data_IF_526267321107
#
_entry.id   IF_526267321107
#
_cell.length_a   1.000
_cell.length_b   1.000
_cell.length_c   1.000
_cell.angle_alpha   90.00
_cell.angle_beta   90.00
_cell.angle_gamma   90.00
#
_symmetry.space_group_name_H-M   'P 1'
#
loop_
_entity.id
_entity.type
_entity.pdbx_description
1 polymer ?
#
# COMPACT_ATOMS: atom_id res chain seq x y z
N UNK A 1 11.78 -3.08 1.05
CA UNK A 1 11.30 -2.58 0.28
C UNK A 1 11.45 -2.97 -1.42
N UNK A 2 10.90 -2.43 -2.32
CA UNK A 2 10.82 -2.80 -3.77
C UNK A 2 12.02 -4.07 -4.54
N UNK A 3 13.47 -3.60 -3.72
CA UNK A 3 14.39 -4.31 -4.06
C UNK A 3 14.92 -5.68 -3.54
N UNK A 4 14.03 -5.84 -2.07
CA UNK A 4 14.31 -7.23 -1.28
C UNK A 4 14.69 -8.48 -1.75
N UNK A 5 13.75 -9.05 -2.94
CA UNK A 5 13.61 -10.34 -3.80
C UNK A 5 14.96 -10.53 -4.20
N UNK A 6 15.14 -9.06 -4.97
CA UNK A 6 16.32 -8.75 -6.27
C UNK A 6 18.03 -8.86 -4.92
N UNK A 7 17.42 -8.24 -3.86
CA UNK A 7 19.07 -8.20 -2.78
C UNK A 7 18.88 -9.57 -2.32
N UNK A 8 17.97 -10.60 -2.21
CA UNK A 8 18.06 -11.52 -1.52
C UNK A 8 18.24 -12.76 -2.82
N UNK A 9 18.31 -12.78 -3.81
CA UNK A 9 18.85 -13.68 -4.82
C UNK A 9 20.59 -13.16 -5.08
N UNK A 10 20.99 -11.70 -4.95
CA UNK A 10 22.47 -11.91 -4.53
C UNK A 10 23.52 -12.40 -3.95
N UNK A 11 21.87 -12.86 -3.01
CA UNK A 11 22.57 -13.93 -1.68
C UNK A 11 22.78 -15.39 -2.05
N UNK A 12 21.82 -15.41 -2.95
CA UNK A 12 21.33 -16.85 -3.68
C UNK A 12 19.95 -17.34 -2.60
N UNK A 13 19.77 -16.49 -2.05
CA UNK A 13 18.02 -16.78 -1.33
C UNK A 13 16.95 -15.96 -1.69
N UNK A 14 16.02 -16.99 -1.77
CA UNK A 14 14.85 -16.79 -2.29
C UNK A 14 14.09 -16.23 -1.05
N UNK A 15 13.41 -14.98 -1.40
CA UNK A 15 12.26 -14.42 -0.27
C UNK A 15 11.24 -14.48 -0.44
N UNK A 16 10.15 -15.02 0.46
CA UNK A 16 8.53 -15.37 0.39
C UNK A 16 8.17 -13.88 0.29
N UNK A 17 8.37 -12.63 -0.23
CA UNK A 17 8.14 -11.64 -0.79
C UNK A 17 7.21 -11.83 -2.21
N UNK A 18 6.00 -10.56 -2.35
CA UNK A 18 5.57 -10.05 -3.37
C UNK A 18 5.63 -8.51 -2.91
N UNK A 19 4.92 -7.92 -4.16
CA UNK A 19 5.11 -6.44 -4.44
C UNK A 19 3.48 -6.00 -5.05
N UNK A 20 2.90 -4.70 -4.28
CA UNK A 20 1.74 -4.45 -4.80
C UNK A 20 2.26 -2.92 -5.00
N UNK A 21 1.57 -2.61 -6.62
CA UNK A 21 1.62 -0.68 -7.00
C UNK A 21 0.85 -0.15 -5.78
N UNK A 22 1.15 0.90 -5.50
CA UNK A 22 1.17 1.94 -4.31
C UNK A 22 1.16 3.47 -4.85
N UNK A 23 0.40 3.94 -5.75
CA UNK A 23 0.60 5.33 -6.37
C UNK A 23 -0.31 6.44 -5.30
N UNK A 24 0.25 7.33 -5.20
CA UNK A 24 -0.63 8.81 -4.71
C UNK A 24 -0.94 9.73 -5.40
N UNK A 25 -1.50 10.50 -5.59
CA UNK A 25 -1.56 11.60 -5.92
C UNK A 25 -1.52 12.90 -4.99
N UNK A 26 -0.96 14.01 -5.52
CA UNK A 26 -0.28 15.15 -4.46
C UNK A 26 -1.97 16.57 -5.80
N UNK A 27 -2.84 17.05 -5.05
CA UNK A 27 -3.56 17.94 -5.96
C UNK A 27 -3.67 18.93 -4.46
N UNK A 28 -3.76 20.43 -5.42
CA UNK A 28 -4.27 21.82 -4.85
C UNK A 28 -5.91 21.82 -4.21
N UNK A 29 -6.07 21.47 -3.51
CA UNK A 29 -7.33 22.09 -2.84
C UNK A 29 -7.67 23.36 -3.05
N UNK A 30 -7.69 23.93 -3.94
CA UNK A 30 -8.25 25.58 -4.18
C UNK A 30 -9.58 25.62 -3.84
N UNK A 31 -10.58 25.00 -4.26
CA UNK A 31 -12.24 25.30 -3.40
C UNK A 31 -11.89 25.18 -1.84
N UNK A 32 -11.27 24.41 -1.30
CA UNK A 32 -11.03 24.57 0.25
C UNK A 32 -12.09 23.58 1.04
N UNK A 33 -12.38 22.53 0.47
CA UNK A 33 -13.35 21.58 0.32
C UNK A 33 -13.27 20.93 1.92
N UNK A 34 -11.76 20.53 1.99
CA UNK A 34 -11.33 19.63 2.89
C UNK A 34 -10.84 20.73 3.98
N UNK A 35 -11.21 20.58 5.63
CA UNK A 35 -10.75 21.21 6.64
C UNK A 35 -9.69 21.12 7.01
N UNK A 36 -8.51 22.13 7.09
CA UNK A 36 -6.99 22.24 7.10
C UNK A 36 -6.54 22.18 8.19
N UNK A 37 -7.02 21.12 9.25
CA UNK A 37 -7.35 20.81 10.56
C UNK A 37 -7.79 18.96 10.40
N UNK A 38 -8.46 18.48 9.41
CA UNK A 38 -8.78 17.07 9.33
C UNK A 38 -7.51 16.27 9.36
N UNK A 39 -8.00 15.06 9.96
CA UNK A 39 -6.68 14.23 10.48
C UNK A 39 -6.49 12.94 9.08
N UNK A 40 -5.92 12.58 9.40
CA UNK A 40 -5.86 11.17 8.28
C UNK A 40 -6.99 10.56 8.49
N UNK A 41 -7.63 10.68 7.55
CA UNK A 41 -8.96 9.98 7.36
C UNK A 41 -9.04 8.60 5.94
N UNK A 42 -9.38 7.51 6.29
CA UNK A 42 -9.68 6.37 5.59
C UNK A 42 -11.04 6.03 5.29
N UNK A 43 -11.37 5.41 4.22
CA UNK A 43 -12.76 5.17 4.33
C UNK A 43 -12.56 3.60 3.76
N UNK A 44 -13.36 2.86 4.86
CA UNK A 44 -12.91 1.74 4.87
C UNK A 44 -14.50 0.47 4.11
N UNK A 45 -15.52 1.50 3.50
CA UNK A 45 -16.64 0.58 3.23
C UNK A 45 -16.37 0.19 1.21
N UNK A 46 -16.59 -0.18 0.51
CA UNK A 46 -16.62 -0.87 -0.42
C UNK A 46 -17.11 0.57 -1.53
N UNK A 47 -16.26 0.40 -2.49
CA UNK A 47 -17.17 2.35 -3.24
C UNK A 47 -17.16 1.95 -4.67
N UNK A 48 -18.10 2.81 -4.90
CA UNK A 48 -18.97 3.07 -6.58
C UNK A 48 -18.71 4.42 -6.76
N UNK A 49 -18.15 4.32 -8.31
CA UNK A 49 -17.50 5.11 -9.08
C UNK A 49 -19.71 6.12 -9.79
N UNK A 50 -19.71 7.24 -9.53
CA UNK A 50 -20.71 8.18 -9.85
C UNK A 50 -20.22 8.12 -11.54
N UNK A 51 -20.55 7.11 -11.87
CA UNK A 51 -20.47 7.61 -13.82
C UNK A 51 -21.73 7.33 -14.55
N UNK A 52 -22.24 8.42 -15.28
CA UNK A 52 -23.00 8.60 -16.30
C UNK A 52 -23.46 7.42 -17.39
N UNK A 53 -23.93 7.04 -18.22
CA UNK A 53 -24.04 5.79 -19.08
C UNK A 53 -23.09 6.35 -19.75
N UNK A 54 -22.52 7.29 -20.57
CA UNK A 54 -21.21 7.41 -21.58
C UNK A 54 -20.37 6.73 -20.81
N UNK A 55 -20.20 7.50 -19.97
CA UNK A 55 -18.72 7.03 -18.93
C UNK A 55 -18.83 5.62 -19.00
N UNK A 56 -19.62 4.90 -18.77
CA UNK A 56 -19.74 3.52 -18.23
C UNK A 56 -19.40 2.75 -19.03
N UNK A 57 -19.96 3.06 -20.45
CA UNK A 57 -19.57 2.72 -21.70
C UNK A 57 -18.21 2.75 -22.01
N UNK A 58 -17.83 3.73 -22.19
CA UNK A 58 -16.36 4.22 -22.71
C UNK A 58 -15.51 3.51 -21.40
N UNK A 59 -15.67 3.33 -20.33
CA UNK A 59 -14.91 2.87 -18.94
C UNK A 59 -14.69 0.76 -19.05
N UNK A 60 -16.01 0.55 -19.62
CA UNK A 60 -16.37 -0.74 -19.83
C UNK A 60 -14.97 -1.40 -21.31
N UNK A 61 -14.57 -0.61 -21.80
CA UNK A 61 -13.27 -0.82 -22.72
C UNK A 61 -12.32 -0.70 -22.17
N UNK A 62 -11.94 -0.25 -21.23
CA UNK A 62 -10.50 -0.26 -20.51
C UNK A 62 -10.26 -1.67 -20.51
N UNK A 63 -8.74 -2.00 -20.27
CA UNK A 63 -8.30 -2.83 -19.34
C UNK A 63 -8.90 -3.17 -17.92
N UNK A 64 -9.16 -2.34 -17.48
CA UNK A 64 -9.38 -2.43 -15.72
C UNK A 64 -11.07 -2.09 -15.79
N UNK A 65 -11.70 -2.17 -16.68
CA UNK A 65 -13.08 -1.60 -16.93
C UNK A 65 -14.16 -2.38 -16.17
N UNK A 66 -14.06 -3.67 -16.26
CA UNK A 66 -14.84 -4.12 -14.87
C UNK A 66 -15.05 -3.96 -13.42
N UNK A 67 -13.83 -3.44 -13.20
CA UNK A 67 -13.41 -3.08 -11.86
C UNK A 67 -14.14 -1.56 -11.46
N UNK A 68 -13.37 -0.84 -12.36
CA UNK A 68 -14.01 0.35 -12.38
C UNK A 68 -15.72 0.87 -12.46
N UNK A 69 -16.25 -0.32 -13.41
CA UNK A 69 -17.76 -0.01 -13.62
C UNK A 69 -18.55 -1.11 -12.35
N UNK A 70 -18.16 -1.69 -11.66
CA UNK A 70 -18.48 -2.18 -10.65
C UNK A 70 -18.18 -1.76 -9.02
N UNK A 71 -18.20 -2.59 -8.50
CA UNK A 71 -17.81 -2.25 -6.49
C UNK A 71 -16.28 -2.76 -6.86
N UNK A 72 -15.52 -1.58 -6.19
CA UNK A 72 -14.68 -1.26 -5.82
C UNK A 72 -13.76 -1.60 -4.38
N UNK A 73 -12.64 -1.98 -3.84
CA UNK A 73 -12.15 -2.12 -2.77
C UNK A 73 -11.89 -0.91 -1.72
N UNK A 74 -12.21 -1.05 -0.59
CA UNK A 74 -12.24 -0.14 0.64
C UNK A 74 -10.66 0.28 0.35
N UNK A 75 -10.38 1.48 1.55
CA UNK A 75 -9.18 1.78 1.60
C UNK A 75 -8.73 2.92 1.11
N UNK A 76 -9.50 3.63 0.28
CA UNK A 76 -9.58 5.39 -0.42
C UNK A 76 -9.03 5.99 1.34
N UNK A 77 -7.94 6.66 1.13
CA UNK A 77 -7.34 7.40 1.92
C UNK A 77 -6.99 8.61 1.68
N UNK A 78 -6.89 9.69 2.81
CA UNK A 78 -6.53 11.12 2.04
C UNK A 78 -5.93 12.18 3.34
N UNK A 79 -4.42 12.95 3.42
CA UNK A 79 -4.46 13.61 4.14
C UNK A 79 -3.74 15.22 3.88
N UNK A 80 -3.96 16.07 4.62
CA UNK A 80 -3.38 17.33 4.28
C UNK A 80 -1.94 16.99 3.58
N UNK A 81 -0.84 17.45 2.91
CA UNK A 81 0.24 17.51 3.10
C UNK A 81 1.02 19.00 3.65
N UNK A 82 1.87 19.15 3.87
CA UNK A 82 2.78 20.26 4.92
C UNK A 82 1.88 20.79 5.92
N UNK A 83 3.21 21.33 6.32
CA UNK A 83 2.78 22.58 7.26
C UNK A 83 1.80 23.87 6.72
N UNK A 84 1.08 24.42 7.97
CA UNK A 84 1.08 25.78 7.63
C UNK A 84 -0.17 26.08 7.11
N UNK A 85 -0.30 26.76 5.46
CA UNK A 85 -1.27 27.17 4.52
C UNK A 85 -1.04 26.38 3.96
N UNK A 86 -0.70 25.09 3.67
CA UNK A 86 -0.57 24.66 2.08
C UNK A 86 -2.00 23.97 1.80
N UNK A 87 -2.68 23.86 0.86
CA UNK A 87 -3.69 23.65 0.12
C UNK A 87 -3.64 22.08 -0.58
N UNK A 88 -2.53 21.26 -0.26
CA UNK A 88 -2.61 20.11 -1.36
C UNK A 88 -2.75 18.92 0.28
N UNK A 89 -3.89 18.31 -0.90
CA UNK A 89 -4.43 16.98 -0.39
C UNK A 89 -3.41 16.36 -0.53
N UNK A 90 -2.96 14.71 0.00
CA UNK A 90 -2.47 13.93 -0.92
C UNK A 90 -4.02 12.66 -0.45
N UNK A 91 -3.64 12.47 -1.72
CA UNK A 91 -5.13 11.07 -1.98
C UNK A 91 -4.16 9.51 -2.34
N UNK A 92 -4.82 8.57 -1.86
CA UNK A 92 -4.28 6.99 -2.62
C UNK A 92 -5.40 6.48 -2.48
N UNK A 93 -5.51 5.67 -3.01
CA UNK A 93 -6.81 4.35 -3.10
C UNK A 93 -5.60 2.63 -3.82
N UNK A 94 -5.31 2.15 -3.21
CA UNK A 94 -4.94 1.00 -3.29
C UNK A 94 -6.24 0.01 -4.14
N UNK A 95 -6.45 0.29 -5.21
CA UNK A 95 -7.68 -0.81 -5.60
C UNK A 95 -7.27 -1.55 -6.66
N UNK A 96 -5.89 -1.76 -6.67
CA UNK A 96 -5.06 -3.09 -7.72
C UNK A 96 -3.89 -3.50 -6.30
N UNK A 97 -4.61 -4.23 -5.89
CA UNK A 97 -4.11 -5.40 -4.87
C UNK A 97 -3.01 -6.27 -5.62
N UNK A 98 -3.22 -6.68 -6.56
CA UNK A 98 -2.91 -7.91 -7.31
C UNK A 98 -1.20 -7.78 -7.14
N UNK A 99 -0.87 -8.74 -6.80
CA UNK A 99 0.94 -8.92 -6.91
C UNK A 99 1.44 -8.55 -8.26
N UNK A 100 2.32 -7.81 -8.28
CA UNK A 100 3.20 -7.18 -9.33
C UNK A 100 4.35 -7.35 -9.33
N UNK A 101 5.13 -7.53 -10.35
CA UNK A 101 6.70 -7.25 -10.52
C UNK A 101 6.94 -5.75 -10.46
N UNK A 102 8.17 -5.52 -9.86
CA UNK A 102 8.23 -4.08 -9.87
C UNK A 102 9.26 -3.47 -10.74
N UNK A 103 8.47 -2.85 -10.97
CA UNK A 103 8.84 -1.89 -12.37
C UNK A 103 9.23 -0.72 -12.55
N UNK A 104 10.08 0.27 -13.17
CA UNK A 104 10.13 1.17 -12.81
C UNK A 104 11.36 1.98 -14.07
N UNK A 105 10.30 3.05 -14.61
CA UNK A 105 9.71 4.18 -13.45
C UNK A 105 8.23 3.42 -13.75
N UNK A 106 7.37 3.92 -12.69
CA UNK A 106 6.20 3.29 -12.22
C UNK A 106 5.02 3.45 -13.13
N UNK A 107 4.66 2.31 -13.66
CA UNK A 107 3.13 2.36 -14.70
C UNK A 107 2.37 3.34 -13.69
N UNK A 108 1.70 4.26 -14.24
CA UNK A 108 0.50 5.29 -13.73
C UNK A 108 -0.93 4.75 -14.70
N UNK A 109 -1.40 4.36 -13.90
CA UNK A 109 -2.93 4.11 -14.58
C UNK A 109 -3.52 5.44 -15.43
N UNK A 110 -3.57 5.09 -16.83
CA UNK A 110 -4.97 6.30 -17.03
C UNK A 110 -5.69 6.48 -16.08
N UNK A 111 -6.16 7.91 -16.14
CA UNK A 111 -7.61 8.16 -14.87
C UNK A 111 -7.43 8.12 -13.45
N UNK A 112 -5.71 8.07 -13.05
CA UNK A 112 -5.78 7.33 -11.91
C UNK A 112 -6.29 8.19 -10.83
N UNK A 113 -6.28 9.71 -11.34
CA UNK A 113 -6.17 11.28 -10.26
C UNK A 113 -7.73 10.89 -9.94
N UNK A 114 -7.70 10.58 -11.31
CA UNK A 114 -9.91 11.25 -11.48
C UNK A 114 -10.67 10.01 -10.84
N UNK A 115 -10.36 8.90 -10.60
CA UNK A 115 -10.33 7.68 -10.17
C UNK A 115 -10.69 7.58 -8.75
N UNK A 116 -9.69 8.00 -8.21
CA UNK A 116 -9.10 8.97 -6.38
C UNK A 116 -10.04 9.80 -5.83
N UNK A 117 -9.84 10.55 -6.82
CA UNK A 117 -11.21 12.01 -6.66
C UNK A 117 -12.57 11.66 -6.67
N UNK A 118 -13.08 10.86 -7.47
CA UNK A 118 -14.80 10.16 -7.69
C UNK A 118 -15.01 9.47 -6.07
N UNK A 119 -13.85 8.18 -6.07
CA UNK A 119 -13.47 7.49 -4.88
C UNK A 119 -13.89 8.08 -3.46
N UNK A 120 -12.81 8.90 -3.37
CA UNK A 120 -13.13 10.07 -1.93
C UNK A 120 -14.49 10.64 -2.29
N UNK A 121 -14.83 11.20 -2.94
CA UNK A 121 -16.35 12.15 -3.12
C UNK A 121 -17.24 11.45 -2.33
N UNK A 122 -17.17 10.16 -2.03
CA UNK A 122 -18.66 9.54 -1.59
C UNK A 122 -18.40 9.91 0.35
N UNK A 123 -16.89 10.11 0.74
CA UNK A 123 -16.84 10.64 2.19
C UNK A 123 -17.03 11.92 2.58
N UNK A 124 -16.43 12.53 0.88
CA UNK A 124 -16.33 13.96 1.15
C UNK A 124 -16.96 14.56 0.24
N UNK A 125 -18.22 14.90 -0.12
CA UNK A 125 -19.16 14.98 -1.33
C UNK A 125 -18.47 16.49 -2.44
N UNK A 126 -18.32 17.45 -1.43
CA UNK A 126 -17.79 18.59 -2.19
C UNK A 126 -16.46 18.54 -3.32
N UNK A 127 -16.03 17.46 -3.13
CA UNK A 127 -14.34 16.75 -3.87
C UNK A 127 -15.02 16.02 -5.57
N UNK A 128 -16.67 16.19 -5.92
CA UNK A 128 -17.01 15.92 -6.99
C UNK A 128 -17.03 17.14 -8.24
N UNK A 129 -17.04 18.86 -7.30
CA UNK A 129 -16.48 19.57 -8.30
C UNK A 129 -15.71 19.91 -8.68
N UNK A 130 -14.31 18.68 -8.28
CA UNK A 130 -12.95 18.79 -8.82
C UNK A 130 -12.76 17.55 -10.46
N UNK A 131 -13.79 17.00 -10.11
CA UNK A 131 -13.82 16.03 -11.54
C UNK A 131 -13.82 16.57 -13.00
N UNK A 132 -14.93 17.43 -13.19
CA UNK A 132 -14.58 18.34 -14.61
C UNK A 132 -13.28 19.10 -14.86
N UNK A 133 -12.76 19.80 -13.46
CA UNK A 133 -11.70 20.90 -13.44
C UNK A 133 -11.03 20.14 -12.83
N UNK A 134 -10.25 19.67 -12.50
CA UNK A 134 -8.97 18.81 -11.63
C UNK A 134 -8.22 19.96 -11.78
N UNK A 135 -7.24 20.58 -10.36
CA UNK A 135 -6.04 20.94 -11.16
C UNK A 135 -5.24 20.12 -11.50
N UNK A 136 -3.74 20.22 -11.81
CA UNK A 136 -3.07 19.22 -12.59
C UNK A 136 -2.15 18.57 -11.27
N UNK A 137 -2.46 16.97 -11.40
CA UNK A 137 -2.15 16.64 -10.24
C UNK A 137 -0.82 15.78 -10.55
N UNK A 138 -0.40 15.84 -9.05
CA UNK A 138 1.00 15.11 -9.11
C UNK A 138 0.92 14.06 -8.48
N UNK A 139 1.43 12.96 -9.47
CA UNK A 139 1.53 11.44 -9.05
C UNK A 139 2.71 10.55 -8.69
N UNK A 140 2.60 10.24 -7.40
CA UNK A 140 4.25 9.33 -7.35
C UNK A 140 3.46 8.17 -6.89
N UNK A 141 4.60 7.38 -6.60
CA UNK A 141 4.12 6.07 -5.15
C UNK A 141 5.48 4.88 -5.47
N UNK A 142 5.34 3.83 -5.05
CA UNK A 142 6.35 3.01 -5.08
C UNK A 142 5.46 1.34 -5.60
N UNK A 143 6.10 0.44 -4.57
CA UNK A 143 5.62 -1.14 -4.17
C UNK A 143 5.82 -0.96 -2.77
N UNK A 144 4.80 -1.75 -1.91
CA UNK A 144 4.74 -2.51 -0.69
C UNK A 144 4.87 -3.65 -1.14
N UNK A 145 6.26 -3.88 -1.05
CA UNK A 145 6.90 -5.50 -1.03
C UNK A 145 6.60 -5.70 0.98
N UNK A 146 5.43 -7.03 0.64
CA UNK A 146 4.76 -7.79 1.68
C UNK A 146 5.45 -9.86 1.62
N UNK A 147 4.79 -9.83 2.58
CA UNK A 147 5.14 -11.59 2.76
C UNK A 147 3.69 -11.65 2.85
N UNK A 148 2.87 -13.30 2.73
CA UNK A 148 1.74 -13.79 2.72
C UNK A 148 0.98 -13.22 3.88
N UNK A 149 1.71 -13.49 5.16
CA UNK A 149 0.90 -13.19 6.53
C UNK A 149 1.17 -11.81 6.36
N UNK A 150 1.39 -11.00 5.64
CA UNK A 150 1.95 -9.28 5.66
C UNK A 150 2.35 -9.18 6.92
N UNK A 151 3.60 -9.62 7.47
CA UNK A 151 3.92 -9.74 8.55
C UNK A 151 5.68 -9.41 8.16
N UNK A 152 6.51 -8.68 8.85
CA UNK A 152 7.27 -8.28 8.47
C UNK A 152 8.34 -9.53 8.45
N UNK A 153 10.04 -9.35 7.80
CA UNK A 153 10.81 -10.04 7.87
C UNK A 153 11.64 -9.62 8.54
N UNK A 154 12.05 -10.04 9.85
CA UNK A 154 13.10 -9.55 10.65
C UNK A 154 14.03 -10.99 11.25
N UNK A 155 15.26 -10.56 11.21
CA UNK A 155 16.44 -11.68 11.84
C UNK A 155 17.04 -12.32 10.51
N UNK A 156 17.88 -13.42 11.31
CA UNK A 156 19.21 -13.80 11.06
C UNK A 156 19.03 -14.61 9.70
N UNK A 157 19.52 -14.83 8.28
CA UNK A 157 19.51 -15.57 7.16
C UNK A 157 20.49 -16.87 6.93
N UNK A 158 19.82 -17.92 6.19
CA UNK A 158 20.96 -18.49 6.01
C UNK A 158 22.52 -18.50 6.14
N UNK A 159 22.75 -17.50 5.50
CA UNK A 159 24.18 -17.54 5.52
C UNK A 159 24.63 -16.63 6.61
N UNK A 160 25.98 -16.63 7.16
CA UNK A 160 26.78 -16.52 8.62
C UNK A 160 26.56 -15.02 8.48
N UNK A 161 26.05 -14.23 9.18
CA UNK A 161 26.08 -12.49 9.36
C UNK A 161 25.20 -11.58 8.44
N UNK A 162 24.80 -12.68 7.54
CA UNK A 162 23.11 -11.76 7.01
C UNK A 162 22.16 -11.76 7.94
N UNK A 163 21.43 -10.53 7.57
CA UNK A 163 20.30 -10.68 8.50
C UNK A 163 18.83 -9.46 7.58
N UNK A 164 17.67 -9.87 7.65
CA UNK A 164 17.12 -8.93 6.68
C UNK A 164 15.50 -8.16 8.01
N UNK A 165 15.60 -6.94 7.43
CA UNK A 165 14.67 -6.70 8.00
C UNK A 165 14.00 -5.61 6.87
N UNK A 166 12.71 -6.04 6.51
CA UNK A 166 12.13 -5.99 5.26
C UNK A 166 10.49 -6.21 5.40
N UNK A 167 9.99 -6.24 4.31
CA UNK A 167 8.63 -6.96 4.14
C UNK A 167 7.49 -6.19 4.91
N UNK A 168 8.00 -4.85 5.14
CA UNK A 168 6.84 -3.90 6.23
C UNK A 168 5.68 -3.24 5.12
N UNK A 169 5.23 -3.08 4.42
CA UNK A 169 3.96 -3.52 3.78
C UNK A 169 3.62 -1.63 3.97
N UNK A 170 2.36 -1.37 4.17
CA UNK A 170 1.84 0.15 4.23
C UNK A 170 2.16 0.89 5.56
N UNK A 171 2.57 -0.51 6.81
CA UNK A 171 2.61 0.31 7.75
C UNK A 171 3.84 0.16 8.47
N UNK A 172 5.08 0.24 7.16
CA UNK A 172 6.08 0.44 7.90
C UNK A 172 6.78 1.86 8.41
N UNK A 173 6.05 2.76 8.11
CA UNK A 173 6.51 4.01 9.13
C UNK A 173 5.89 3.64 10.81
N UNK A 174 5.41 2.61 10.88
CA UNK A 174 4.37 2.43 12.76
C UNK A 174 5.52 1.49 12.63
N UNK A 175 5.56 0.39 11.92
CA UNK A 175 6.17 -0.69 12.56
C UNK A 175 7.88 -0.80 12.75
N UNK A 176 8.46 0.00 12.00
CA UNK A 176 10.24 -0.02 11.55
C UNK A 176 10.69 0.43 12.77
N UNK A 177 10.21 1.42 14.14
CA UNK A 177 11.14 1.43 15.00
C UNK A 177 11.46 0.21 16.11
N UNK A 178 9.79 -0.95 16.27
CA UNK A 178 10.27 -2.27 17.11
C UNK A 178 10.66 -3.12 15.68
N UNK A 179 10.86 -3.14 14.71
CA UNK A 179 10.97 -4.34 13.92
C UNK A 179 12.76 -3.62 13.79
N UNK A 180 13.55 -2.49 13.87
CA UNK A 180 14.39 -2.27 13.58
C UNK A 180 15.47 -2.29 15.11
N UNK A 181 14.93 -2.65 16.28
CA UNK A 181 14.90 -2.99 17.85
C UNK A 181 15.27 -4.64 17.70
N UNK A 182 14.34 -5.20 17.08
CA UNK A 182 14.47 -6.71 17.13
C UNK A 182 15.60 -7.18 16.12
N UNK A 183 15.85 -6.37 15.03
CA UNK A 183 17.12 -6.97 14.34
C UNK A 183 17.73 -6.65 14.69
N UNK A 184 18.07 -5.26 15.55
CA UNK A 184 19.55 -5.02 16.18
C UNK A 184 19.93 -6.32 17.71
N UNK A 185 18.68 -6.79 18.28
CA UNK A 185 18.76 -7.92 19.13
C UNK A 185 19.54 -9.50 18.21
N UNK A 186 19.09 -9.58 17.25
CA UNK A 186 19.29 -10.55 16.31
C UNK A 186 20.79 -10.27 15.93
N UNK A 187 21.30 -9.35 15.84
CA UNK A 187 22.62 -8.96 15.67
C UNK A 187 24.06 -8.87 16.53
N UNK A 188 22.83 -8.23 18.11
CA UNK A 188 23.83 -8.24 19.27
C UNK A 188 24.20 -9.45 20.00
N UNK A 189 23.26 -10.17 19.62
CA UNK A 189 23.30 -11.67 20.33
C UNK A 189 22.07 -11.38 21.82
N UNK A 190 21.15 -10.24 21.73
CA UNK A 190 20.78 -9.98 23.10
C UNK A 190 19.44 -10.79 22.81
N UNK A 191 18.75 -10.72 24.76
CA UNK A 191 17.49 -11.70 24.56
C UNK A 191 16.37 -11.42 23.74
N UNK A 192 15.67 -12.48 23.03
CA UNK A 192 15.05 -11.96 22.02
C UNK A 192 13.28 -11.65 22.39
N UNK A 193 12.65 -10.84 22.08
CA UNK A 193 11.32 -11.09 22.70
C UNK A 193 10.24 -12.28 22.22
N UNK A 194 9.28 -12.34 22.81
CA UNK A 194 8.59 -13.56 22.93
C UNK A 194 8.04 -13.51 21.22
N UNK A 195 7.62 -12.51 20.56
CA UNK A 195 7.11 -12.19 19.80
C UNK A 195 7.95 -12.33 18.66
N UNK A 196 9.57 -13.08 18.58
CA UNK A 196 10.76 -12.64 17.54
C UNK A 196 10.11 -13.83 16.57
N UNK A 197 9.58 -14.93 16.93
CA UNK A 197 9.60 -16.12 16.16
C UNK A 197 8.72 -15.40 15.60
N UNK A 198 7.68 -14.46 15.14
CA UNK A 198 6.84 -14.52 14.42
C UNK A 198 6.81 -13.63 13.61
N UNK A 199 8.24 -12.87 13.17
CA UNK A 199 9.08 -12.09 12.52
C UNK A 199 10.17 -12.86 11.88
N UNK A 200 10.57 -13.97 12.39
CA UNK A 200 12.08 -14.52 12.08
C UNK A 200 11.65 -15.53 10.38
N UNK A 201 12.40 -15.11 9.23
CA UNK A 201 12.27 -15.70 7.75
C UNK A 201 11.93 -17.23 8.22
N UNK A 202 12.42 -17.95 9.31
CA UNK A 202 12.14 -19.48 9.32
C UNK A 202 10.86 -19.88 9.60
N UNK A 203 10.38 -19.27 9.95
CA UNK A 203 8.83 -19.33 9.83
C UNK A 203 7.84 -19.92 8.71
N UNK A 204 8.33 -19.93 7.58
CA UNK A 204 7.92 -20.07 5.70
C UNK A 204 8.52 -21.27 5.57
N UNK A 205 9.77 -22.04 6.89
CA UNK A 205 9.85 -23.62 6.56
C UNK A 205 8.47 -24.48 7.49
N UNK A 206 7.79 -23.75 8.32
CA UNK A 206 6.89 -24.81 8.91
C UNK A 206 5.66 -24.88 7.95
N UNK A 207 5.53 -26.36 7.35
CA UNK A 207 4.38 -26.67 6.44
C UNK A 207 3.13 -26.34 7.16
N UNK A 208 2.90 -26.39 8.43
CA UNK A 208 1.93 -26.37 9.18
C UNK A 208 1.32 -24.87 9.34
N UNK A 209 2.67 -23.97 9.54
CA UNK A 209 2.14 -22.46 9.50
C UNK A 209 2.37 -21.92 7.84
N UNK A 210 2.32 -22.07 6.84
CA UNK A 210 2.30 -22.30 5.29
C UNK A 210 1.11 -22.65 4.87
N UNK A 211 0.53 -23.91 4.99
CA UNK A 211 -0.65 -23.99 4.89
C UNK A 211 -2.08 -23.34 5.76
N UNK A 212 -1.75 -22.82 7.00
CA UNK A 212 -2.31 -22.04 7.88
C UNK A 212 -2.65 -20.56 7.23
N UNK A 213 -1.38 -20.22 7.09
CA UNK A 213 -1.64 -18.70 6.21
C UNK A 213 -2.50 -18.41 4.70
N UNK A 214 -2.04 -20.04 4.31
CA UNK A 214 -2.86 -20.11 3.17
C UNK A 214 -4.54 -19.72 2.96
N UNK A 215 -5.23 -20.36 3.98
CA UNK A 215 -6.09 -19.91 3.85
C UNK A 215 -6.66 -18.28 4.55
N UNK A 216 -5.70 -18.15 5.01
CA UNK A 216 -5.79 -16.18 5.32
C UNK A 216 -6.28 -15.24 4.11
N UNK A 217 -7.52 -14.40 4.57
CA UNK A 217 -7.92 -13.37 3.80
C UNK A 217 -7.30 -11.85 4.35
N UNK A 218 -7.02 -10.77 3.96
CA UNK A 218 -6.90 -9.60 4.36
C UNK A 218 -7.64 -9.34 5.58
N UNK A 219 -8.36 -9.74 6.09
CA UNK A 219 -9.29 -9.39 7.10
C UNK A 219 -8.52 -9.95 8.79
N UNK A 220 -7.65 -11.27 8.24
CA UNK A 220 -6.74 -11.94 9.36
C UNK A 220 -4.77 -11.14 9.01
N UNK A 221 -4.90 -10.24 8.65
CA UNK A 221 -3.60 -9.47 8.70
C UNK A 221 -3.75 -8.48 9.39
N UNK A 222 -2.27 -8.61 10.32
CA UNK A 222 -2.07 -7.54 11.31
C UNK A 222 -1.22 -6.67 10.81
#
# INVERSE_FOLDING_TARGET
GPMLKNVGALLGIELPVFSELHLKIAIEDHLGVVPRDAPFMIWEDPQHLDLSAEEREFIAELPDGQLLIGEMPPGVHTRIEGGGGSRYLLILWPYHLDPVAENFPLPIPDHYAEICMRGLSTMIPGLSEYVDRMPKPWIDGGYYTKTQDNRPLVGPMPIEGAFVHGALSGYGLMASAATSELAAAHITGETLPEYAAAFHPVRFEDEGYVAKIAEWDDSTQL
#
